data_IF_858037787589
#
_entry.id   IF_858037787589
#
_cell.length_a   1.000
_cell.length_b   1.000
_cell.length_c   1.000
_cell.angle_alpha   90.00
_cell.angle_beta   90.00
_cell.angle_gamma   90.00
#
_symmetry.space_group_name_H-M   'P 1'
#
loop_
_entity.id
_entity.type
_entity.pdbx_description
1 polymer ?
#
# COMPACT_ATOMS: atom_id res chain seq x y z
N UNK A 1 29.18 -2.60 2.76
CA UNK A 1 27.75 -1.63 2.92
C UNK A 1 27.35 -2.08 1.38
N UNK A 2 26.21 -3.28 1.66
CA UNK A 2 25.47 -3.29 0.82
C UNK A 2 24.47 -2.08 0.23
N UNK A 3 24.71 -1.82 -1.46
CA UNK A 3 23.77 -1.19 -1.75
C UNK A 3 22.66 -1.44 -1.75
N UNK A 4 21.51 -0.33 -1.20
CA UNK A 4 20.25 -0.82 -0.44
C UNK A 4 19.50 0.29 -0.79
N UNK A 5 18.65 -0.02 -2.41
CA UNK A 5 17.60 1.25 -2.83
C UNK A 5 17.01 2.18 -2.14
N UNK A 6 16.96 3.39 -2.10
CA UNK A 6 16.03 4.17 -1.53
C UNK A 6 14.87 4.13 -1.52
N UNK A 7 14.15 4.67 -0.85
CA UNK A 7 12.33 4.28 -0.37
C UNK A 7 12.26 5.03 -1.71
N UNK A 8 12.41 6.62 -1.98
CA UNK A 8 12.19 7.24 -3.25
C UNK A 8 12.53 6.70 -4.39
N UNK A 9 13.74 6.13 -4.52
CA UNK A 9 14.03 5.79 -5.95
C UNK A 9 13.21 4.54 -6.25
N UNK A 10 12.98 2.96 -5.35
CA UNK A 10 12.24 2.38 -5.45
C UNK A 10 10.59 2.77 -5.96
N UNK A 11 9.80 3.76 -5.22
CA UNK A 11 8.92 4.17 -5.31
C UNK A 11 8.75 4.91 -6.76
N UNK A 12 9.70 5.55 -7.43
CA UNK A 12 9.86 6.24 -8.64
C UNK A 12 9.77 4.90 -9.63
N UNK A 13 10.60 3.70 -8.96
CA UNK A 13 10.66 2.71 -10.24
C UNK A 13 9.18 1.96 -10.45
N UNK A 14 8.74 2.08 -9.38
CA UNK A 14 7.26 1.21 -9.34
C UNK A 14 6.23 2.19 -9.97
N UNK A 15 6.13 3.03 -9.64
CA UNK A 15 5.08 4.42 -10.30
C UNK A 15 5.78 4.24 -12.12
N UNK A 16 6.88 4.30 -12.18
CA UNK A 16 7.25 3.90 -13.85
C UNK A 16 6.14 2.80 -14.55
N UNK A 17 5.94 1.73 -14.01
CA UNK A 17 5.79 0.43 -14.32
C UNK A 17 3.98 0.79 -14.27
N UNK A 18 3.62 1.66 -13.51
CA UNK A 18 2.10 1.73 -13.59
C UNK A 18 1.55 2.95 -14.41
N UNK A 19 0.20 2.89 -14.77
CA UNK A 19 -0.80 3.55 -15.72
C UNK A 19 -1.56 3.66 -14.90
N UNK A 20 -2.40 5.63 -15.43
CA UNK A 20 -4.16 5.64 -15.53
C UNK A 20 -4.31 4.39 -15.71
N UNK A 21 -6.02 3.99 -15.49
CA UNK A 21 -6.65 2.96 -16.41
C UNK A 21 -7.65 3.66 -17.38
N UNK A 22 -7.72 3.16 -18.46
CA UNK A 22 -8.44 3.50 -19.75
C UNK A 22 -9.84 4.03 -19.26
N UNK A 23 -10.21 5.89 -19.43
CA UNK A 23 -11.08 6.18 -19.16
C UNK A 23 -12.69 6.12 -19.78
N UNK A 24 -14.02 6.18 -18.79
CA UNK A 24 -14.88 5.75 -19.80
C UNK A 24 -16.27 6.34 -19.23
N UNK A 25 -17.28 7.09 -20.02
CA UNK A 25 -18.55 7.69 -19.33
C UNK A 25 -19.46 6.80 -18.47
N UNK A 26 -19.60 7.43 -16.98
CA UNK A 26 -20.25 6.70 -16.52
C UNK A 26 -22.10 7.38 -15.71
N UNK A 27 -22.68 7.15 -15.58
CA UNK A 27 -24.20 7.73 -15.38
C UNK A 27 -23.42 8.25 -14.62
N UNK A 28 -24.51 9.44 -13.78
CA UNK A 28 -24.06 10.33 -12.65
C UNK A 28 -24.11 9.51 -11.07
N UNK A 29 -25.06 8.74 -11.07
CA UNK A 29 -25.43 7.81 -9.88
C UNK A 29 -24.24 6.76 -9.71
N UNK A 30 -23.67 5.68 -10.34
CA UNK A 30 -22.67 5.39 -10.91
C UNK A 30 -21.39 5.76 -10.56
N UNK A 31 -21.20 7.40 -11.11
CA UNK A 31 -20.02 7.85 -11.23
C UNK A 31 -19.08 8.42 -9.76
N UNK A 32 -20.28 7.87 -8.61
CA UNK A 32 -20.42 8.52 -7.35
C UNK A 32 -18.72 7.49 -6.85
N UNK A 33 -18.10 7.95 -6.20
CA UNK A 33 -16.68 7.60 -5.28
C UNK A 33 -15.74 7.04 -6.37
N UNK A 34 -15.71 6.82 -7.81
CA UNK A 34 -14.83 7.21 -8.67
C UNK A 34 -14.22 8.29 -9.10
N UNK A 35 -12.65 8.05 -9.54
CA UNK A 35 -12.16 9.38 -10.23
C UNK A 35 -12.30 10.04 -11.38
N UNK A 36 -12.39 11.15 -11.41
CA UNK A 36 -13.00 11.96 -12.98
C UNK A 36 -11.91 12.08 -13.59
N UNK A 37 -11.70 11.31 -14.97
CA UNK A 37 -11.12 11.37 -15.75
C UNK A 37 -10.14 12.90 -16.33
N UNK A 38 -11.05 13.89 -17.05
CA UNK A 38 -11.18 14.87 -17.25
C UNK A 38 -11.49 16.43 -16.92
N UNK A 39 -11.21 17.09 -17.48
CA UNK A 39 -11.65 18.54 -16.69
C UNK A 39 -12.95 18.79 -16.85
N UNK A 40 -13.90 19.57 -15.93
CA UNK A 40 -15.10 19.83 -16.45
C UNK A 40 -15.44 21.39 -16.63
N UNK A 41 -15.83 22.34 -17.78
CA UNK A 41 -15.91 23.26 -17.61
C UNK A 41 -17.21 23.68 -17.32
N UNK A 42 -17.79 25.09 -17.04
CA UNK A 42 -18.66 25.62 -17.42
C UNK A 42 -18.52 27.12 -17.60
N UNK A 43 -19.03 26.96 -19.51
CA UNK A 43 -18.67 27.80 -19.84
C UNK A 43 -16.74 28.08 -19.88
N UNK A 44 -16.42 28.96 -19.62
CA UNK A 44 -14.85 28.89 -19.32
C UNK A 44 -14.65 28.59 -18.16
N UNK A 45 -15.32 28.74 -16.92
CA UNK A 45 -14.61 28.38 -15.86
C UNK A 45 -14.80 27.04 -15.31
N UNK A 46 -13.29 26.24 -14.90
CA UNK A 46 -13.07 24.88 -14.60
C UNK A 46 -14.07 24.81 -13.18
N UNK A 47 -14.82 24.01 -13.43
CA UNK A 47 -15.72 23.41 -12.22
C UNK A 47 -15.39 22.13 -11.55
N UNK A 48 -15.11 21.25 -12.33
CA UNK A 48 -14.30 19.93 -11.73
C UNK A 48 -13.34 19.75 -12.29
N UNK A 49 -12.07 19.07 -11.63
CA UNK A 49 -10.66 19.11 -12.00
C UNK A 49 -10.18 17.64 -12.03
N UNK A 50 -10.11 17.14 -12.97
CA UNK A 50 -9.57 15.89 -13.33
C UNK A 50 -8.74 14.96 -12.20
N UNK A 51 -8.71 13.96 -11.81
CA UNK A 51 -7.96 13.41 -10.72
C UNK A 51 -8.97 13.66 -9.50
N UNK A 52 -9.43 14.31 -9.25
CA UNK A 52 -10.74 14.39 -8.11
C UNK A 52 -11.40 13.30 -8.29
N UNK A 53 -11.46 12.88 -6.32
CA UNK A 53 -12.31 11.74 -6.18
C UNK A 53 -13.74 12.55 -6.69
N UNK A 54 -15.23 11.58 -7.43
CA UNK A 54 -16.23 12.44 -7.53
C UNK A 54 -17.09 12.10 -5.84
N UNK A 55 -17.65 13.34 -5.46
CA UNK A 55 -18.38 13.16 -4.12
C UNK A 55 -20.03 13.96 -4.33
N UNK A 56 -20.82 13.30 -3.45
CA UNK A 56 -21.76 14.24 -3.48
C UNK A 56 -22.04 15.55 -4.49
N UNK A 57 -21.20 16.58 -4.21
CA UNK A 57 -21.19 18.07 -4.81
C UNK A 57 -20.68 17.75 -5.67
N UNK A 58 -19.67 17.44 -6.97
CA UNK A 58 -19.88 16.79 -7.50
C UNK A 58 -20.88 16.46 -8.34
N UNK A 59 -21.18 15.53 -8.05
CA UNK A 59 -22.38 14.77 -8.50
C UNK A 59 -23.61 16.37 -8.55
N UNK A 60 -23.80 16.46 -7.73
CA UNK A 60 -24.83 17.42 -7.45
C UNK A 60 -24.51 18.97 -8.34
N UNK A 61 -23.09 19.15 -8.90
CA UNK A 61 -22.75 20.27 -9.84
C UNK A 61 -22.39 19.58 -11.04
N UNK A 62 -22.45 18.34 -10.94
CA UNK A 62 -22.83 18.21 -12.63
C UNK A 62 -23.98 18.06 -13.20
N UNK A 63 -24.86 17.60 -12.22
CA UNK A 63 -26.52 17.13 -12.66
C UNK A 63 -26.69 19.16 -12.50
N UNK A 64 -26.59 20.04 -12.27
CA UNK A 64 -27.13 21.30 -12.20
C UNK A 64 -26.52 22.05 -13.64
N UNK A 65 -25.28 21.59 -14.15
CA UNK A 65 -25.11 22.21 -15.50
C UNK A 65 -25.32 21.06 -16.62
N UNK A 66 -26.70 20.33 -16.60
CA UNK A 66 -27.06 19.52 -17.24
C UNK A 66 -26.13 18.04 -18.05
N UNK A 67 -25.49 17.70 -17.28
CA UNK A 67 -24.09 16.26 -17.35
C UNK A 67 -25.91 15.42 -16.65
N UNK A 68 -26.04 14.37 -17.05
CA UNK A 68 -26.27 12.71 -17.12
C UNK A 68 -25.27 11.78 -16.59
N UNK A 69 -23.92 12.31 -17.12
CA UNK A 69 -22.63 11.12 -17.60
C UNK A 69 -21.42 12.51 -17.42
N UNK A 70 -20.37 11.91 -16.40
CA UNK A 70 -19.06 12.36 -16.42
C UNK A 70 -18.43 11.25 -16.94
N UNK A 71 -17.06 11.56 -17.63
CA UNK A 71 -15.78 10.81 -17.51
C UNK A 71 -15.23 10.58 -16.76
N UNK A 72 -14.48 9.04 -16.26
CA UNK A 72 -14.31 8.30 -14.91
C UNK A 72 -13.12 7.77 -15.19
N UNK A 73 -12.92 6.52 -14.36
CA UNK A 73 -11.83 5.93 -14.56
C UNK A 73 -12.13 4.79 -13.44
N UNK A 74 -12.00 3.48 -14.22
CA UNK A 74 -12.14 2.56 -13.31
C UNK A 74 -11.68 2.66 -11.96
N UNK A 75 -11.75 1.24 -10.82
CA UNK A 75 -11.23 1.27 -9.74
C UNK A 75 -10.17 0.35 -10.17
N UNK A 76 -9.27 0.35 -9.65
CA UNK A 76 -8.40 -0.71 -9.95
C UNK A 76 -8.51 -2.10 -9.48
N UNK A 77 -8.67 -2.94 -10.33
CA UNK A 77 -8.58 -4.39 -9.72
C UNK A 77 -7.53 -4.90 -9.15
N UNK A 78 -7.18 -5.41 -7.80
CA UNK A 78 -5.57 -5.95 -7.04
C UNK A 78 -6.24 -6.84 -6.91
N UNK A 79 -5.24 -7.76 -7.14
CA UNK A 79 -5.12 -9.44 -6.52
C UNK A 79 -3.94 -9.36 -5.62
N UNK A 80 -4.47 -10.16 -4.17
CA UNK A 80 -4.06 -9.85 -3.04
C UNK A 80 -3.68 -11.33 -2.85
N UNK A 81 -2.65 -12.18 -3.31
CA UNK A 81 -1.76 -12.89 -2.72
C UNK A 81 -1.00 -13.24 -1.32
N UNK A 82 -1.29 -14.61 -0.55
CA UNK A 82 -0.49 -14.96 0.29
C UNK A 82 -0.17 -16.04 -0.18
N UNK A 83 1.33 -16.78 0.30
CA UNK A 83 1.58 -18.16 0.07
C UNK A 83 2.37 -18.27 1.80
N UNK A 84 2.78 -19.49 2.33
CA UNK A 84 2.70 -19.66 3.41
C UNK A 84 2.01 -21.33 3.87
N UNK A 85 3.18 -22.48 4.05
CA UNK A 85 2.68 -23.72 4.42
C UNK A 85 2.34 -23.56 6.13
N UNK A 86 2.56 -22.59 6.43
CA UNK A 86 2.09 -22.58 8.09
C UNK A 86 0.99 -21.64 8.09
N UNK A 87 0.27 -20.85 7.28
CA UNK A 87 -0.18 -19.92 6.83
C UNK A 87 -1.96 -20.81 7.55
N UNK A 88 -2.75 -20.58 8.36
CA UNK A 88 -3.75 -20.95 9.13
C UNK A 88 -5.01 -20.16 8.85
N UNK A 89 -6.23 -19.74 7.94
CA UNK A 89 -7.73 -19.26 8.18
C UNK A 89 -7.60 -18.63 9.68
N UNK A 90 -7.84 -17.63 9.83
CA UNK A 90 -8.04 -17.15 11.27
C UNK A 90 -10.20 -17.79 11.49
N UNK A 91 -10.08 -18.23 12.84
CA UNK A 91 -11.18 -19.03 13.39
C UNK A 91 -11.18 -20.77 13.46
N UNK A 92 -9.78 -20.84 12.55
CA UNK A 92 -9.17 -22.16 13.02
C UNK A 92 -8.27 -22.83 14.31
N UNK A 93 -8.38 -23.23 14.58
CA UNK A 93 -6.96 -24.55 15.87
C UNK A 93 -6.29 -24.00 14.84
N UNK A 94 -4.80 -23.15 15.00
CA UNK A 94 -3.43 -23.24 15.41
C UNK A 94 -3.20 -24.71 15.60
N UNK A 95 -1.70 -25.80 15.24
CA UNK A 95 -0.97 -26.58 15.81
C UNK A 95 0.39 -26.10 16.17
N UNK A 96 1.31 -26.84 16.51
CA UNK A 96 2.59 -26.01 16.44
C UNK A 96 3.64 -25.54 15.10
N UNK A 97 3.57 -24.68 15.15
CA UNK A 97 4.51 -24.24 14.30
C UNK A 97 3.54 -23.21 13.22
N UNK A 98 2.46 -23.36 13.67
CA UNK A 98 1.45 -22.33 12.14
C UNK A 98 1.08 -21.09 12.68
N UNK A 99 0.75 -20.40 12.01
CA UNK A 99 0.33 -19.04 12.21
C UNK A 99 -0.74 -18.33 11.30
N UNK A 100 -1.45 -17.54 12.19
CA UNK A 100 -2.82 -17.09 11.44
C UNK A 100 -2.34 -16.21 10.10
N UNK A 101 -2.88 -16.64 8.93
CA UNK A 101 -3.18 -15.57 7.79
C UNK A 101 -3.27 -14.32 7.87
N UNK A 102 -2.66 -13.54 8.40
CA UNK A 102 -2.72 -11.91 8.92
C UNK A 102 -2.59 -11.05 7.53
N UNK A 103 -2.18 -11.11 6.00
CA UNK A 103 -1.46 -10.16 5.80
C UNK A 103 -2.14 -10.24 4.37
N UNK A 104 -2.98 -11.09 4.13
CA UNK A 104 -3.98 -11.29 2.65
C UNK A 104 -5.10 -10.66 3.55
N UNK A 105 -5.55 -10.59 4.39
CA UNK A 105 -6.75 -9.70 4.73
C UNK A 105 -6.29 -8.31 5.00
N UNK A 106 -5.17 -7.88 5.75
CA UNK A 106 -4.37 -6.64 5.74
C UNK A 106 -4.37 -6.17 4.59
N UNK A 107 -4.33 -6.58 3.74
CA UNK A 107 -3.28 -6.13 2.41
C UNK A 107 -4.72 -5.78 1.61
N UNK A 108 -5.73 -6.69 1.55
CA UNK A 108 -6.77 -7.13 0.81
C UNK A 108 -8.15 -5.79 1.37
N UNK A 109 -7.99 -5.48 2.29
CA UNK A 109 -8.92 -4.81 3.21
C UNK A 109 -8.26 -2.91 2.80
N UNK A 110 -6.99 -2.57 2.91
CA UNK A 110 -6.01 -1.49 3.02
C UNK A 110 -6.13 -1.19 1.11
N UNK A 111 -5.97 -2.59 0.16
CA UNK A 111 -6.46 -2.00 -0.96
C UNK A 111 -7.91 -1.26 -1.27
N UNK A 112 -8.75 -1.82 -0.33
CA UNK A 112 -10.43 -1.30 -0.27
C UNK A 112 -10.60 0.20 0.04
N UNK A 113 -9.96 0.42 1.37
CA UNK A 113 -9.86 2.00 1.96
C UNK A 113 -9.16 2.72 0.28
N UNK A 114 -7.85 2.03 -0.35
CA UNK A 114 -7.48 3.08 -0.71
C UNK A 114 -8.43 4.02 -2.09
N UNK A 115 -9.64 3.08 -2.58
CA UNK A 115 -10.73 2.44 -3.59
C UNK A 115 -10.19 1.96 -4.80
N UNK A 116 -9.68 0.89 -4.74
CA UNK A 116 -9.62 -0.04 -5.32
C UNK A 116 -10.40 -1.71 -5.39
N UNK A 117 -10.67 -1.89 -6.33
CA UNK A 117 -11.46 -3.54 -6.19
C UNK A 117 -10.69 -4.47 -5.76
N UNK A 118 -11.22 -5.30 -4.67
CA UNK A 118 -9.71 -6.30 -4.01
C UNK A 118 -9.90 -7.08 -4.23
N UNK A 119 -9.21 -8.66 -4.44
CA UNK A 119 -9.65 -9.72 -4.61
C UNK A 119 -8.50 -10.26 -3.58
N UNK A 120 -9.21 -11.31 -2.43
CA UNK A 120 -8.16 -12.29 -1.58
C UNK A 120 -7.64 -13.82 -2.47
N UNK A 121 -6.65 -13.69 -2.52
CA UNK A 121 -6.64 -15.35 -2.58
C UNK A 121 -5.29 -16.01 -1.74
N UNK A 122 -5.39 -16.65 -0.79
CA UNK A 122 -4.96 -17.63 0.11
C UNK A 122 -4.71 -18.80 -0.79
N UNK A 123 -3.11 -19.53 -1.36
CA UNK A 123 -2.81 -20.71 -1.44
C UNK A 123 -1.90 -21.17 -0.64
N UNK A 124 -1.57 -22.28 -0.48
CA UNK A 124 -0.68 -22.87 -0.01
C UNK A 124 -0.16 -23.90 -1.14
N UNK A 125 0.72 -23.05 -1.91
CA UNK A 125 1.69 -23.90 -3.16
C UNK A 125 2.45 -25.07 -2.63
N UNK A 126 2.51 -25.79 -2.87
CA UNK A 126 3.57 -26.80 -3.15
C UNK A 126 5.05 -26.91 -3.89
N UNK A 127 4.82 -26.27 -4.99
CA UNK A 127 5.69 -26.21 -5.62
C UNK A 127 5.48 -25.36 -6.73
N UNK A 128 6.22 -24.34 -7.00
CA UNK A 128 6.46 -23.54 -8.35
C UNK A 128 5.69 -23.64 -9.69
N UNK A 129 5.23 -24.46 -10.09
CA UNK A 129 3.93 -25.02 -10.76
C UNK A 129 2.58 -24.41 -10.49
N UNK A 130 2.57 -24.97 -9.33
CA UNK A 130 1.24 -24.33 -8.60
C UNK A 130 1.28 -22.87 -8.28
N UNK A 131 2.13 -22.33 -7.58
CA UNK A 131 2.11 -20.98 -7.69
C UNK A 131 1.89 -20.46 -8.85
N UNK A 132 2.19 -21.04 -10.27
CA UNK A 132 2.51 -20.54 -11.35
C UNK A 132 1.06 -20.17 -11.42
N UNK A 133 0.56 -21.23 -11.91
CA UNK A 133 -1.04 -21.78 -12.08
C UNK A 133 -1.96 -20.82 -11.36
N UNK A 134 -2.05 -20.86 -9.92
CA UNK A 134 -2.37 -20.03 -9.42
C UNK A 134 -2.56 -18.35 -9.91
N UNK A 135 -1.09 -17.84 -9.72
CA UNK A 135 -0.57 -16.59 -10.86
C UNK A 135 -1.50 -16.33 -11.81
N UNK A 136 -1.33 -17.50 -13.03
CA UNK A 136 -1.63 -17.35 -14.27
C UNK A 136 -3.37 -16.62 -14.20
N UNK A 137 -4.38 -17.83 -13.06
CA UNK A 137 -5.68 -18.01 -13.30
C UNK A 137 -6.09 -16.10 -12.59
N UNK A 138 -5.38 -15.77 -12.18
CA UNK A 138 -5.34 -14.13 -11.77
C UNK A 138 -5.20 -13.18 -12.44
N UNK A 139 -4.26 -13.48 -13.24
CA UNK A 139 -3.92 -12.27 -14.48
C UNK A 139 -4.94 -11.56 -15.14
N UNK A 140 -6.32 -12.47 -15.33
CA UNK A 140 -7.42 -11.95 -16.56
C UNK A 140 -8.27 -10.61 -15.29
N UNK A 141 -8.07 -11.07 -14.54
CA UNK A 141 -8.80 -9.77 -13.08
C UNK A 141 -8.10 -8.87 -12.70
N UNK A 142 -6.77 -9.15 -12.98
CA UNK A 142 -5.68 -7.86 -11.73
C UNK A 142 -5.28 -6.93 -13.18
N UNK A 143 -5.54 -6.01 -12.70
CA UNK A 143 -4.52 -4.71 -13.04
C UNK A 143 -2.84 -4.53 -11.87
N UNK A 144 -2.94 -4.97 -10.64
CA UNK A 144 -2.43 -5.01 -10.26
C UNK A 144 -1.90 -6.17 -9.56
N UNK A 145 -0.76 -7.12 -9.16
CA UNK A 145 -0.44 -8.28 -8.44
C UNK A 145 -0.19 -8.09 -7.20
N UNK A 146 -0.39 -8.14 -5.85
CA UNK A 146 0.24 -8.28 -4.29
C UNK A 146 0.80 -9.09 -4.39
N UNK A 147 1.77 -9.90 -3.67
CA UNK A 147 2.22 -11.09 -3.19
C UNK A 147 2.76 -11.06 -1.89
N UNK A 148 2.13 -11.46 -0.95
CA UNK A 148 2.81 -12.05 0.63
C UNK A 148 4.01 -12.37 0.58
N UNK A 149 4.97 -12.73 1.46
CA UNK A 149 5.75 -14.12 1.53
C UNK A 149 6.72 -13.78 2.67
N UNK A 150 7.15 -14.77 3.36
CA UNK A 150 7.77 -14.85 3.76
C UNK A 150 9.55 -15.10 4.12
N UNK A 151 10.49 -14.26 5.21
CA UNK A 151 12.03 -14.49 4.88
C UNK A 151 12.12 -15.40 5.39
N UNK A 152 11.88 -16.33 6.80
CA UNK A 152 12.57 -17.12 7.04
C UNK A 152 12.20 -18.59 6.51
N UNK A 153 11.67 -18.78 5.43
CA UNK A 153 11.51 -19.93 4.82
C UNK A 153 11.93 -19.74 3.36
N UNK A 154 11.95 -20.70 2.46
CA UNK A 154 12.34 -20.76 1.28
C UNK A 154 11.18 -19.99 0.15
N UNK A 155 9.83 -19.58 1.22
CA UNK A 155 8.69 -18.90 -0.04
C UNK A 155 9.22 -17.57 -0.78
N UNK A 156 9.84 -16.79 -0.88
CA UNK A 156 10.68 -15.71 -1.09
C UNK A 156 11.36 -16.03 -2.36
N UNK A 157 11.92 -16.91 -2.22
CA UNK A 157 12.95 -17.54 -3.68
C UNK A 157 12.18 -18.78 -4.53
N UNK A 158 11.21 -19.00 -3.75
CA UNK A 158 10.05 -19.69 -4.80
C UNK A 158 9.04 -18.40 -5.43
N UNK A 159 8.43 -17.91 -4.80
CA UNK A 159 7.77 -16.40 -5.42
C UNK A 159 8.78 -15.68 -6.10
N UNK A 160 9.95 -15.58 -6.35
CA UNK A 160 10.99 -14.94 -7.06
C UNK A 160 11.15 -15.84 -8.16
N UNK A 161 11.56 -17.07 -8.46
CA UNK A 161 11.51 -17.73 -9.42
C UNK A 161 10.32 -17.91 -10.31
N UNK A 162 9.33 -17.85 -9.69
CA UNK A 162 8.05 -18.49 -10.06
C UNK A 162 7.74 -16.75 -10.99
N UNK A 163 7.81 -15.94 -10.37
CA UNK A 163 7.89 -14.27 -11.06
C UNK A 163 8.71 -14.01 -12.61
N UNK A 164 9.55 -14.49 -12.31
CA UNK A 164 10.51 -14.47 -13.48
C UNK A 164 10.56 -15.93 -14.20
N UNK A 165 9.77 -16.50 -13.91
CA UNK A 165 9.39 -17.19 -15.27
C UNK A 165 8.10 -16.84 -16.14
N UNK A 166 7.60 -15.62 -15.57
CA UNK A 166 6.38 -15.48 -15.87
C UNK A 166 6.28 -13.69 -16.43
N UNK A 167 7.65 -13.47 -16.52
CA UNK A 167 7.58 -11.84 -16.71
C UNK A 167 9.44 -11.14 -16.15
N UNK A 168 9.34 -9.78 -16.25
CA UNK A 168 10.27 -9.03 -15.90
C UNK A 168 10.14 -8.44 -14.95
N UNK A 169 10.96 -9.29 -14.16
CA UNK A 169 10.90 -8.98 -12.09
C UNK A 169 12.79 -8.71 -12.05
N UNK A 170 12.83 -7.72 -10.86
CA UNK A 170 13.78 -7.22 -9.99
C UNK A 170 13.44 -7.62 -8.95
N UNK A 171 14.48 -8.22 -7.85
CA UNK A 171 14.99 -7.80 -6.27
C UNK A 171 15.33 -6.57 -6.33
N UNK A 172 14.85 -6.29 -4.65
CA UNK A 172 15.41 -4.95 -4.39
C UNK A 172 15.69 -4.98 -2.45
N UNK A 173 16.57 -5.01 -1.77
CA UNK A 173 16.76 -4.76 -0.62
C UNK A 173 16.74 -3.49 -0.68
N UNK A 174 15.60 -3.35 0.55
CA UNK A 174 14.82 -1.57 0.13
C UNK A 174 16.09 -0.83 1.70
N UNK A 175 16.57 0.21 1.82
CA UNK A 175 17.21 0.81 2.71
C UNK A 175 15.27 1.64 4.05
N UNK A 176 14.56 0.33 4.23
CA UNK A 176 13.68 0.59 5.24
C UNK A 176 14.15 -0.66 6.21
N UNK A 177 13.67 -0.16 7.60
CA UNK A 177 14.37 -1.23 9.07
C UNK A 177 13.14 -1.91 8.92
N UNK A 178 13.82 -2.98 9.22
CA UNK A 178 12.98 -4.72 9.16
C UNK A 178 12.07 -4.69 7.98
N UNK A 179 12.25 -4.21 6.71
CA UNK A 179 11.74 -4.32 5.07
C UNK A 179 11.69 -5.41 4.65
N UNK A 180 12.87 -6.07 4.77
CA UNK A 180 13.18 -7.30 3.98
C UNK A 180 13.07 -7.52 2.36
N UNK A 181 13.06 -8.05 1.50
CA UNK A 181 13.29 -8.17 0.07
C UNK A 181 12.31 -7.74 -0.37
N UNK A 182 11.87 -7.30 -1.25
CA UNK A 182 10.97 -7.05 -2.66
C UNK A 182 11.09 -7.49 -3.80
N UNK A 183 9.98 -8.18 -4.74
CA UNK A 183 10.18 -8.01 -6.05
C UNK A 183 9.33 -6.78 -6.34
N UNK A 184 9.44 -6.53 -7.87
CA UNK A 184 8.83 -5.38 -8.57
C UNK A 184 8.94 -5.98 -10.08
N UNK A 185 8.15 -5.82 -10.71
CA UNK A 185 8.04 -6.04 -12.53
C UNK A 185 6.40 -5.97 -12.84
N UNK A 186 6.68 -6.05 -13.94
CA UNK A 186 5.89 -6.85 -14.67
C UNK A 186 5.29 -8.10 -15.57
N UNK A 187 4.62 -9.21 -15.26
CA UNK A 187 4.04 -10.59 -15.81
C UNK A 187 2.74 -10.41 -16.76
N UNK A 188 2.71 -11.73 -17.29
CA UNK A 188 1.71 -12.17 -18.14
C UNK A 188 1.92 -11.04 -19.87
N UNK A 189 0.93 -11.19 -20.75
CA UNK A 189 0.49 -10.49 -21.65
C UNK A 189 0.53 -9.13 -21.74
N UNK A 190 -0.28 -9.05 -20.62
CA UNK A 190 -0.87 -7.41 -20.79
C UNK A 190 0.02 -6.71 -19.69
N UNK A 191 1.64 -7.28 -19.17
CA UNK A 191 2.12 -6.49 -18.79
C UNK A 191 1.60 -6.23 -17.28
N UNK A 192 0.93 -7.18 -16.40
CA UNK A 192 0.37 -6.37 -15.38
C UNK A 192 1.61 -6.14 -14.44
N UNK A 193 1.66 -4.88 -13.66
CA UNK A 193 2.28 -4.66 -12.77
C UNK A 193 2.30 -6.13 -11.27
N UNK A 194 3.78 -6.62 -10.63
CA UNK A 194 3.32 -7.53 -9.24
C UNK A 194 4.31 -6.84 -8.37
N UNK A 195 3.81 -6.98 -7.25
CA UNK A 195 5.17 -6.71 -6.32
C UNK A 195 4.96 -7.48 -5.15
N UNK A 196 6.01 -8.38 -4.68
CA UNK A 196 6.08 -9.28 -3.62
C UNK A 196 6.70 -8.26 -2.26
N UNK A 197 5.67 -8.22 -1.35
CA UNK A 197 5.78 -7.62 -0.22
C UNK A 197 6.36 -8.18 1.10
N UNK A 198 6.71 -7.44 2.31
CA UNK A 198 7.43 -8.78 3.86
C UNK A 198 6.45 -9.32 3.92
N UNK A 199 7.10 -10.71 4.39
CA UNK A 199 5.64 -11.49 5.50
C UNK A 199 5.24 -10.91 6.80
N UNK A 200 6.31 -9.89 7.41
CA UNK A 200 5.99 -9.47 8.63
C UNK A 200 4.84 -8.66 8.17
N UNK A 201 4.03 -8.93 9.01
CA UNK A 201 2.40 -7.76 8.86
C UNK A 201 2.46 -6.65 9.00
N UNK A 202 3.61 -5.92 9.94
CA UNK A 202 3.74 -4.37 10.16
C UNK A 202 4.78 -4.17 8.85
N UNK A 203 5.97 -4.75 8.55
CA UNK A 203 6.77 -4.03 7.57
C UNK A 203 5.96 -4.08 6.26
N UNK A 204 4.97 -5.24 5.76
CA UNK A 204 4.04 -5.56 4.42
C UNK A 204 2.84 -4.05 4.58
N UNK A 205 2.51 -4.03 5.53
CA UNK A 205 1.33 -2.70 5.70
C UNK A 205 2.20 -1.52 5.47
N UNK A 206 3.44 -1.38 6.16
CA UNK A 206 4.03 0.00 6.07
C UNK A 206 5.11 -0.15 4.32
N UNK A 207 5.36 -1.44 4.01
CA UNK A 207 5.13 -1.26 2.50
C UNK A 207 4.17 -0.62 1.54
N UNK A 208 2.93 -1.37 2.04
CA UNK A 208 1.57 -0.87 1.04
C UNK A 208 1.28 0.37 1.37
N UNK A 209 1.61 1.47 2.03
CA UNK A 209 1.70 2.67 2.62
C UNK A 209 2.46 3.22 1.94
N UNK A 210 3.89 3.10 1.62
CA UNK A 210 4.77 3.75 1.06
C UNK A 210 4.62 3.42 -0.18
N UNK A 211 4.35 1.94 -0.65
CA UNK A 211 4.42 1.76 -2.33
C UNK A 211 3.36 1.68 -3.08
N UNK A 212 2.48 0.31 -2.69
CA UNK A 212 1.21 0.47 -3.02
C UNK A 212 -0.22 1.06 -3.18
N UNK A 213 -0.18 1.79 -2.22
CA UNK A 213 -0.83 2.89 -2.41
C UNK A 213 -0.67 4.28 -3.37
N UNK A 214 0.75 4.47 -3.77
CA UNK A 214 0.71 5.82 -4.67
C UNK A 214 0.61 4.67 -5.52
N UNK A 215 0.66 3.64 -6.29
CA UNK A 215 0.42 2.57 -7.46
C UNK A 215 -1.05 2.86 -7.32
N UNK A 216 -1.78 2.53 -6.89
CA UNK A 216 -3.17 2.58 -7.03
C UNK A 216 -3.39 4.00 -7.13
N UNK A 217 -3.49 4.72 -6.67
CA UNK A 217 -3.69 6.19 -6.76
C UNK A 217 -3.19 6.67 -7.92
N UNK A 218 -2.03 6.20 -8.49
CA UNK A 218 -1.53 6.84 -9.96
C UNK A 218 -2.63 5.73 -11.14
N UNK A 219 -2.87 4.60 -10.64
CA UNK A 219 -4.09 3.92 -11.58
C UNK A 219 -5.11 4.54 -11.60
N UNK A 220 -5.57 4.97 -9.68
CA UNK A 220 -7.16 6.12 -10.41
C UNK A 220 -6.85 7.29 -11.24
N UNK A 221 -5.65 7.76 -11.36
CA UNK A 221 -5.56 8.92 -12.03
C UNK A 221 -5.45 10.17 -10.99
N UNK A 222 -4.98 9.77 -9.39
CA UNK A 222 -5.09 10.82 -8.30
C UNK A 222 -4.58 11.98 -8.60
N UNK A 223 -4.52 13.13 -8.30
CA UNK A 223 -3.73 13.97 -8.08
C UNK A 223 -2.74 14.35 -6.82
N UNK A 224 -2.55 13.45 -6.08
CA UNK A 224 -1.97 13.75 -5.25
C UNK A 224 -1.92 11.38 -5.15
N UNK A 225 -0.87 10.95 -4.60
CA UNK A 225 -0.30 9.78 -4.86
C UNK A 225 0.03 9.32 -3.48
N UNK A 226 0.59 10.60 -2.54
CA UNK A 226 1.37 10.43 -1.31
C UNK A 226 0.23 10.76 -0.29
N UNK A 227 0.61 10.53 0.48
CA UNK A 227 0.10 10.75 2.38
C UNK A 227 -0.04 12.00 2.67
N UNK A 228 -0.24 12.83 3.42
CA UNK A 228 0.29 14.04 3.83
C UNK A 228 1.17 14.09 5.20
N UNK A 229 2.18 14.86 4.91
CA UNK A 229 3.01 14.42 6.00
C UNK A 229 3.14 16.05 6.87
N UNK A 230 3.05 15.45 8.07
CA UNK A 230 2.95 17.39 8.58
C UNK A 230 4.62 17.30 10.14
N UNK A 231 4.93 18.35 9.95
CA UNK A 231 5.89 18.61 11.39
C UNK A 231 4.76 18.43 12.73
N UNK A 232 5.15 17.13 13.61
CA UNK A 232 4.94 17.62 15.05
C UNK A 232 5.71 17.42 15.91
N UNK A 233 5.76 17.50 17.44
CA UNK A 233 6.29 18.02 18.46
C UNK A 233 5.98 16.13 18.98
N UNK A 234 7.39 15.47 18.88
CA UNK A 234 7.88 14.34 19.38
C UNK A 234 7.67 14.21 21.35
N UNK A 235 6.39 13.70 21.46
CA UNK A 235 6.37 13.31 23.33
C UNK A 235 7.05 12.71 23.80
N UNK A 236 7.76 11.40 23.76
CA UNK A 236 8.57 10.42 24.08
C UNK A 236 9.82 10.43 22.82
N UNK A 237 11.06 10.27 23.77
CA UNK A 237 12.33 9.90 22.46
C UNK A 237 11.75 8.76 22.18
N UNK A 238 12.68 8.46 20.73
CA UNK A 238 12.86 7.29 20.27
C UNK A 238 14.68 7.12 19.78
N UNK A 239 14.59 5.39 19.11
CA UNK A 239 15.78 5.53 18.85
C UNK A 239 15.31 4.34 18.09
N UNK A 240 15.92 4.95 16.56
CA UNK A 240 16.62 4.07 15.02
C UNK A 240 17.45 2.83 15.10
N UNK A 241 17.63 2.09 14.31
CA UNK A 241 19.04 1.20 13.86
C UNK A 241 20.08 1.91 13.37
N UNK A 242 19.73 3.41 12.98
CA UNK A 242 20.53 4.07 11.84
C UNK A 242 20.92 3.39 10.68
N UNK A 243 21.31 4.29 9.53
CA UNK A 243 21.65 3.48 7.75
C UNK A 243 20.38 2.93 7.12
N UNK A 244 18.87 3.22 7.76
CA UNK A 244 17.87 3.18 7.23
C UNK A 244 16.71 4.23 7.80
N UNK A 245 16.08 4.07 6.73
CA UNK A 245 14.66 4.92 7.42
C UNK A 245 13.40 4.24 8.23
N UNK A 246 13.30 4.36 9.22
CA UNK A 246 12.21 4.14 9.97
C UNK A 246 10.80 4.82 10.38
N UNK A 247 9.66 3.93 10.13
CA UNK A 247 8.27 4.41 10.27
C UNK A 247 7.72 3.79 11.46
N UNK A 248 7.65 4.69 12.51
CA UNK A 248 7.44 4.15 13.81
C UNK A 248 6.12 4.68 14.02
N UNK A 249 4.83 3.50 14.68
CA UNK A 249 3.70 3.62 14.75
C UNK A 249 3.42 4.72 15.60
N UNK A 250 2.44 5.85 15.77
CA UNK A 250 2.17 6.77 16.48
C UNK A 250 0.82 7.18 16.66
N UNK A 251 0.44 7.98 17.52
CA UNK A 251 -0.55 8.66 17.26
C UNK A 251 -0.57 9.82 17.47
N UNK A 252 -0.95 10.86 16.01
CA UNK A 252 -0.68 11.97 16.20
C UNK A 252 -2.23 12.49 16.76
N UNK A 253 -1.58 14.01 17.56
CA UNK A 253 -2.81 14.61 18.55
C UNK A 253 -3.80 15.09 17.20
N UNK A 254 -5.06 15.29 17.70
CA UNK A 254 -6.12 16.20 17.09
C UNK A 254 -5.85 17.36 16.60
N UNK A 255 -5.27 18.20 17.30
CA UNK A 255 -4.51 19.38 16.50
C UNK A 255 -3.50 19.44 15.68
N UNK A 256 -2.89 18.41 15.48
CA UNK A 256 -1.58 17.68 14.77
C UNK A 256 -0.57 18.41 15.33
N UNK A 257 -0.44 18.86 16.60
CA UNK A 257 0.75 19.75 17.04
C UNK A 257 1.65 18.84 17.99
N UNK A 258 1.23 17.25 18.29
CA UNK A 258 2.10 16.59 18.87
C UNK A 258 2.08 15.08 18.55
N UNK A 259 3.31 14.21 18.51
CA UNK A 259 2.38 12.85 18.65
C UNK A 259 3.70 12.39 19.46
N UNK A 260 2.98 10.90 20.20
CA UNK A 260 3.11 10.12 20.60
C UNK A 260 3.76 8.85 19.87
N UNK A 261 4.65 8.30 20.31
CA UNK A 261 5.78 6.85 19.50
C UNK A 261 4.56 5.45 20.58
N UNK A 262 3.64 5.04 19.73
CA UNK A 262 3.56 3.75 20.30
C UNK A 262 4.97 2.66 20.29
N UNK A 263 4.59 1.98 21.52
CA UNK A 263 6.45 1.82 21.99
C UNK A 263 5.90 0.49 22.60
N UNK A 264 5.98 -0.77 22.09
CA UNK A 264 5.84 -2.19 23.32
C UNK A 264 6.56 -2.18 24.31
N UNK A 265 5.72 -1.86 25.73
CA UNK A 265 6.00 -2.16 26.97
C UNK A 265 7.45 -1.56 27.87
N UNK A 266 7.97 -0.21 26.81
CA UNK A 266 8.86 0.40 27.60
C UNK A 266 10.14 0.02 26.53
N UNK A 267 10.10 -1.02 25.57
CA UNK A 267 11.23 -1.18 24.70
C UNK A 267 10.92 -0.38 23.04
N UNK A 268 11.58 -0.01 22.57
CA UNK A 268 11.52 0.00 20.90
C UNK A 268 11.36 -0.73 20.12
N UNK A 269 11.09 -1.96 20.20
CA UNK A 269 10.40 -3.13 19.79
C UNK A 269 9.07 -2.31 19.11
N UNK A 270 9.02 -2.95 17.44
CA UNK A 270 8.25 -2.57 16.19
C UNK A 270 7.52 -3.34 15.96
N UNK A 271 7.19 -4.75 16.41
CA UNK A 271 6.67 -5.88 16.55
C UNK A 271 5.56 -6.07 16.45
N UNK A 272 4.43 -5.58 17.32
CA UNK A 272 3.08 -5.80 18.11
C UNK A 272 2.43 -5.33 16.84
N UNK A 273 1.40 -6.15 16.53
CA UNK A 273 0.49 -6.07 15.30
C UNK A 273 -0.71 -4.99 15.97
N UNK A 274 -0.78 -5.12 17.36
CA UNK A 274 -2.03 -4.48 18.13
C UNK A 274 -1.29 -2.75 18.14
N UNK A 275 -0.54 -2.41 18.20
CA UNK A 275 0.00 -0.97 17.66
C UNK A 275 -0.29 0.01 15.69
N UNK A 276 -0.34 -1.47 15.13
CA UNK A 276 -0.85 -0.67 13.91
C UNK A 276 -2.70 -0.35 13.91
N UNK A 277 -3.55 -1.33 14.61
CA UNK A 277 -4.64 -1.03 15.25
C UNK A 277 -4.67 0.48 15.69
N UNK A 278 -3.87 0.74 17.00
CA UNK A 278 -4.17 1.89 17.49
C UNK A 278 -3.62 3.10 16.70
N UNK A 279 -2.68 2.79 15.70
CA UNK A 279 -1.62 4.05 15.13
C UNK A 279 -2.88 4.73 14.22
N UNK A 280 -2.41 6.27 14.06
CA UNK A 280 -3.56 7.01 13.30
C UNK A 280 -2.20 8.08 12.09
N UNK A 281 -0.67 7.01 12.44
CA UNK A 281 0.16 7.96 11.84
C UNK A 281 1.36 7.22 12.20
N UNK A 282 2.16 7.53 11.17
CA UNK A 282 3.86 7.03 11.34
C UNK A 282 5.06 8.36 11.29
N UNK A 283 5.67 8.35 12.34
CA UNK A 283 6.99 9.04 12.46
C UNK A 283 8.08 8.53 11.63
N UNK A 284 8.04 9.35 10.43
CA UNK A 284 9.12 9.06 9.45
C UNK A 284 10.56 9.39 10.17
N UNK A 285 11.58 8.38 9.93
CA UNK A 285 13.17 9.25 10.46
C UNK A 285 14.01 8.81 9.22
N UNK A 286 14.88 9.71 9.18
CA UNK A 286 15.78 9.85 8.04
C UNK A 286 16.71 8.99 8.31
N UNK A 287 17.52 8.15 7.27
CA UNK A 287 18.68 7.23 7.29
C UNK A 287 19.65 7.71 8.79
N UNK A 288 20.22 9.23 8.84
CA UNK A 288 21.05 9.66 9.21
C UNK A 288 20.99 9.59 10.54
N UNK A 289 19.39 10.07 11.45
CA UNK A 289 18.90 9.91 12.50
C UNK A 289 18.86 8.58 13.57
N UNK A 290 19.28 8.65 14.90
CA UNK A 290 19.66 7.44 15.53
C UNK A 290 18.59 7.35 16.74
N UNK A 291 19.24 8.85 17.17
CA UNK A 291 18.36 8.93 18.57
C UNK A 291 17.69 10.53 18.37
N UNK A 292 16.48 10.31 18.88
CA UNK A 292 15.45 11.72 18.70
C UNK A 292 15.22 12.04 19.91
N UNK A 293 15.29 12.91 20.72
CA UNK A 293 14.54 13.68 22.05
C UNK A 293 13.22 14.18 22.12
N UNK A 294 12.83 13.83 22.82
CA UNK A 294 11.27 14.46 23.28
C UNK A 294 11.69 15.85 23.32
N UNK A 295 10.17 16.36 22.50
CA UNK A 295 10.28 17.97 22.15
C UNK A 295 11.06 17.94 21.00
N UNK A 296 11.51 17.10 19.86
CA UNK A 296 11.75 17.48 19.15
C UNK A 296 10.66 17.66 17.85
N UNK A 297 11.27 18.44 16.68
CA UNK A 297 10.14 18.46 15.47
C UNK A 297 10.36 17.18 14.13
N UNK A 298 9.35 16.31 14.36
CA UNK A 298 9.53 15.22 13.65
C UNK A 298 8.26 15.16 12.39
N UNK A 299 9.15 13.90 11.38
CA UNK A 299 8.39 14.22 10.36
C UNK A 299 7.16 13.75 10.52
N UNK A 300 5.75 13.61 10.29
CA UNK A 300 4.23 12.16 10.27
C UNK A 300 3.78 12.38 9.25
N UNK A 301 3.99 11.17 8.67
CA UNK A 301 3.02 10.44 8.01
C UNK A 301 1.68 10.39 8.52
N UNK A 302 0.40 10.90 8.06
CA UNK A 302 -0.97 10.84 8.55
C UNK A 302 -1.44 9.93 8.25
N UNK A 303 -1.92 9.26 8.64
CA UNK A 303 -2.36 7.62 7.89
C UNK A 303 -4.32 7.87 8.13
N UNK A 304 -5.35 7.32 7.23
CA UNK A 304 -6.83 7.64 7.52
C UNK A 304 -6.80 7.58 8.79
N UNK A 305 -7.68 8.44 9.56
CA UNK A 305 -8.13 8.75 10.72
C UNK A 305 -9.25 7.86 10.86
N UNK A 306 -9.42 6.60 11.50
CA UNK A 306 -10.12 5.43 12.04
C UNK A 306 -10.88 6.30 13.20
N UNK A 307 -11.99 7.20 13.03
CA UNK A 307 -12.78 8.10 14.09
C UNK A 307 -11.59 7.91 15.02
N UNK A 308 -11.69 9.80 15.19
CA UNK A 308 -11.45 10.56 16.42
C UNK A 308 -12.62 11.32 16.78
#
# INVERSE_FOLDING_TARGET
MTDRTRVDEFLSSLIAICRPLEPFDMALLDAHGATLAEDIYAGERLVLKAGSRIRSTQIGLAASIGRDHLPTRPHPRVVVLSAGPDLVEPGKELKEGEEFETNSWLLTTAVREVGAVAYRVHTIPDDESELQAVIEDQLVRADLIIISGERKDDSFDLITRTLAALGEITTVDIAIESSGRHNYGVIGPDKTPVVTLPGDPVAAYISFELFIRPMIRTMLGAATIHRPSIKAKLEKAITSSGGNRSYIRAVLSEDGASVMPLLSQGSSAQDEQATLSDANAFIAIPEGDVNISAGSDVTVVVLERRYI
#
